data_IF_612555666553
#
_entry.id   IF_612555666553
#
_cell.length_a   1.000
_cell.length_b   1.000
_cell.length_c   1.000
_cell.angle_alpha   90.00
_cell.angle_beta   90.00
_cell.angle_gamma   90.00
#
_symmetry.space_group_name_H-M   'P 1'
#
loop_
_entity.id
_entity.type
_entity.pdbx_description
1 polymer ?
#
# COMPACT_ATOMS: atom_id res chain seq x y z
N UNK A 1 -35.89 -21.35 -1.17
CA UNK A 1 -35.33 -21.46 -0.21
C UNK A 1 -34.19 -21.61 -1.26
N UNK A 2 -34.03 -20.23 -1.23
CA UNK A 2 -31.82 -20.24 -1.68
C UNK A 2 -30.93 -20.26 -1.01
N UNK A 3 -30.16 -21.24 -0.33
CA UNK A 3 -29.12 -21.39 -0.01
C UNK A 3 -28.10 -20.52 -0.46
N UNK A 4 -27.86 -19.07 0.35
CA UNK A 4 -26.93 -18.74 0.09
C UNK A 4 -25.26 -19.24 0.17
N UNK A 5 -24.54 -19.73 -0.13
CA UNK A 5 -23.45 -20.27 -0.30
C UNK A 5 -22.46 -18.93 0.08
N UNK A 6 -22.12 -19.10 1.01
CA UNK A 6 -20.73 -18.61 1.80
C UNK A 6 -19.67 -18.09 1.14
N UNK A 7 -19.15 -17.60 0.05
CA UNK A 7 -18.23 -17.86 -0.56
C UNK A 7 -16.86 -17.26 0.54
N UNK A 8 -15.94 -18.20 0.90
CA UNK A 8 -14.60 -18.07 1.83
C UNK A 8 -13.77 -18.04 1.20
N UNK A 9 -13.44 -16.14 0.47
CA UNK A 9 -12.39 -16.27 -0.30
C UNK A 9 -10.75 -16.24 1.03
N UNK A 10 -9.94 -17.14 0.83
CA UNK A 10 -8.73 -17.39 1.43
C UNK A 10 -8.06 -17.13 0.51
N UNK A 11 -7.47 -15.33 0.64
CA UNK A 11 -6.68 -14.65 0.04
C UNK A 11 -5.19 -14.82 1.55
N UNK A 12 -4.26 -15.89 0.61
CA UNK A 12 -2.91 -15.76 1.44
C UNK A 12 -2.42 -14.81 1.76
N UNK A 13 -2.90 -13.91 2.44
CA UNK A 13 -2.19 -12.73 2.82
C UNK A 13 -0.71 -12.51 3.44
N UNK A 14 -0.24 -12.02 2.83
CA UNK A 14 0.99 -11.11 3.52
C UNK A 14 0.82 -10.68 4.59
N UNK A 15 1.34 -11.34 5.84
CA UNK A 15 0.67 -10.19 7.29
C UNK A 15 1.49 -9.27 7.13
N UNK A 16 0.89 -7.83 7.04
CA UNK A 16 1.88 -6.72 7.95
C UNK A 16 2.04 -6.85 8.93
N UNK A 17 3.32 -7.24 9.50
CA UNK A 17 3.93 -7.18 10.65
C UNK A 17 3.67 -5.87 11.21
N UNK A 18 2.25 -5.43 12.10
CA UNK A 18 2.89 -4.26 12.75
C UNK A 18 3.16 -4.49 14.22
N UNK A 19 4.66 -4.35 14.58
CA UNK A 19 4.85 -4.42 16.11
C UNK A 19 3.81 -2.96 16.31
N UNK A 20 2.60 -3.52 17.24
CA UNK A 20 2.03 -2.95 18.57
C UNK A 20 2.17 -3.54 19.92
N UNK A 21 2.92 -2.80 20.62
CA UNK A 21 2.79 -3.59 21.95
C UNK A 21 1.35 -2.17 22.18
N UNK A 22 0.32 -2.34 22.26
CA UNK A 22 -1.27 -2.01 22.93
C UNK A 22 -1.66 -1.48 22.09
N UNK A 23 -1.98 -0.86 20.97
CA UNK A 23 -3.16 0.10 19.98
C UNK A 23 -3.25 -1.07 18.55
N UNK A 24 -4.45 -1.25 18.43
CA UNK A 24 -4.89 -2.18 17.58
C UNK A 24 -4.94 -0.86 16.22
N UNK A 25 -4.29 -0.83 15.72
CA UNK A 25 -4.05 -0.19 13.87
C UNK A 25 -5.31 0.07 13.26
N UNK A 26 -6.09 0.70 13.29
CA UNK A 26 -6.92 0.83 11.76
C UNK A 26 -6.81 0.39 10.64
N UNK A 27 -7.17 -0.84 10.47
CA UNK A 27 -7.52 -1.85 9.24
C UNK A 27 -8.73 -1.71 8.23
N UNK A 28 -8.74 -1.57 6.83
CA UNK A 28 -9.70 -1.49 6.27
C UNK A 28 -9.33 -1.91 4.97
N UNK A 29 -10.44 -2.74 4.97
CA UNK A 29 -10.91 -3.73 3.50
C UNK A 29 -10.85 -3.00 2.66
N UNK A 30 -10.39 -2.67 2.04
CA UNK A 30 -10.31 -1.92 0.50
C UNK A 30 -10.32 -2.21 -0.98
N UNK A 31 -11.39 -1.76 -1.99
CA UNK A 31 -11.51 -2.46 -2.98
C UNK A 31 -10.76 -1.06 -3.94
N UNK A 32 -9.48 -1.67 -5.04
CA UNK A 32 -8.46 -0.94 -5.53
C UNK A 32 -9.05 -1.47 -7.26
N UNK A 33 -9.39 0.05 -7.73
CA UNK A 33 -9.96 0.20 -9.07
C UNK A 33 -9.38 0.92 -10.04
N UNK A 34 -8.49 0.50 -11.00
CA UNK A 34 -7.52 1.30 -11.54
C UNK A 34 -7.16 1.21 -13.00
N UNK A 35 -6.09 1.42 -13.68
CA UNK A 35 -4.79 1.01 -14.91
C UNK A 35 -3.37 0.89 -14.57
N UNK A 36 -2.23 -0.35 -14.58
CA UNK A 36 -1.44 -0.34 -14.98
C UNK A 36 -0.76 -0.17 -16.09
N UNK A 37 -0.33 0.82 -16.49
CA UNK A 37 0.18 1.16 -17.85
C UNK A 37 -0.92 0.56 -18.68
N UNK A 38 -1.60 1.09 -18.65
CA UNK A 38 -3.27 1.08 -19.47
C UNK A 38 -3.76 -0.01 -19.77
N UNK A 39 -3.53 -1.38 -18.62
CA UNK A 39 -4.28 -2.25 -18.12
C UNK A 39 -4.86 -1.67 -17.10
N UNK A 40 -6.93 -2.32 -17.46
CA UNK A 40 -6.91 -2.26 -16.61
C UNK A 40 -7.23 -2.64 -14.81
N UNK A 41 -8.18 -3.23 -13.85
CA UNK A 41 -8.03 -3.99 -12.80
C UNK A 41 -8.38 -3.69 -12.19
N UNK A 42 -9.44 -4.72 -11.33
CA UNK A 42 -10.20 -4.40 -10.08
C UNK A 42 -9.57 -5.54 -9.04
N UNK A 43 -8.90 -5.01 -7.80
CA UNK A 43 -8.72 -6.09 -6.57
C UNK A 43 -9.38 -5.36 -5.25
N UNK A 44 -9.20 -6.90 -4.42
CA UNK A 44 -9.24 -6.50 -3.05
C UNK A 44 -7.95 -6.58 -2.45
N UNK A 45 -7.69 -5.29 -1.28
CA UNK A 45 -6.51 -5.39 -0.45
C UNK A 45 -7.04 -4.91 0.66
N UNK A 46 -6.30 -4.46 1.70
CA UNK A 46 -6.44 -4.06 2.79
C UNK A 46 -5.21 -2.84 3.17
N UNK A 47 -5.63 -1.64 3.73
CA UNK A 47 -5.13 -0.30 4.26
C UNK A 47 -4.79 -0.07 5.47
N UNK A 48 -3.47 -0.18 5.94
CA UNK A 48 -3.25 0.04 7.35
C UNK A 48 -3.56 1.62 7.88
N UNK A 49 -3.91 2.02 8.59
CA UNK A 49 -2.53 3.32 8.94
C UNK A 49 -2.43 2.81 10.60
N UNK A 50 -1.14 3.16 10.50
CA UNK A 50 -0.39 2.76 11.97
C UNK A 50 0.24 3.99 12.89
N UNK A 51 0.39 4.21 14.26
CA UNK A 51 1.22 5.00 14.61
C UNK A 51 2.85 5.20 13.89
N UNK A 52 3.11 6.26 14.25
CA UNK A 52 4.67 7.06 13.86
C UNK A 52 5.48 6.14 14.70
N UNK A 53 5.94 5.86 13.50
CA UNK A 53 7.44 4.86 14.14
C UNK A 53 8.45 5.24 15.44
N UNK A 54 9.09 4.76 15.85
CA UNK A 54 10.29 5.19 16.95
C UNK A 54 10.93 6.05 16.75
N UNK A 55 10.84 7.26 17.06
CA UNK A 55 11.12 8.42 16.70
C UNK A 55 12.95 8.60 17.13
N UNK A 56 13.58 7.64 17.63
CA UNK A 56 14.67 7.45 18.12
C UNK A 56 15.37 6.39 17.02
N UNK A 57 14.91 5.78 16.08
CA UNK A 57 15.36 5.48 15.37
C UNK A 57 15.36 5.82 13.64
N UNK A 58 15.17 7.09 13.57
CA UNK A 58 14.47 7.29 12.22
C UNK A 58 15.09 7.87 11.56
N UNK A 59 15.67 7.36 10.15
CA UNK A 59 16.22 8.09 9.50
C UNK A 59 16.24 9.20 8.75
N UNK A 60 17.08 10.02 8.36
CA UNK A 60 17.35 11.32 7.71
C UNK A 60 15.79 12.48 7.07
N UNK A 61 14.98 12.15 6.79
CA UNK A 61 13.78 12.20 5.75
C UNK A 61 12.82 13.14 6.92
N UNK A 62 12.69 13.75 8.25
CA UNK A 62 12.28 13.30 9.10
C UNK A 62 11.12 12.10 9.55
N UNK A 63 10.07 12.67 10.35
CA UNK A 63 9.21 11.78 11.13
C UNK A 63 7.80 12.07 10.49
N UNK A 64 7.64 10.78 10.31
CA UNK A 64 5.83 10.87 9.62
C UNK A 64 5.32 10.79 10.65
N UNK A 65 4.11 11.95 10.52
CA UNK A 65 3.15 11.61 11.89
C UNK A 65 2.30 10.77 11.81
N UNK A 66 2.48 9.41 11.14
CA UNK A 66 1.11 8.76 10.66
C UNK A 66 2.16 7.84 9.42
N UNK A 67 2.25 6.32 9.63
CA UNK A 67 2.45 5.43 8.35
C UNK A 67 0.90 5.08 8.24
N UNK A 68 1.33 4.90 7.14
CA UNK A 68 0.09 3.75 5.75
C UNK A 68 0.96 2.52 5.28
N UNK A 69 0.23 1.81 5.35
CA UNK A 69 0.46 0.45 4.33
C UNK A 69 -0.50 0.18 3.41
N UNK A 70 -0.47 -0.34 2.11
CA UNK A 70 -1.55 -0.92 1.53
C UNK A 70 -0.67 -1.86 0.94
N UNK A 71 -1.48 -3.11 0.80
CA UNK A 71 -1.40 -4.55 0.07
C UNK A 71 -2.75 -5.08 -0.38
N UNK A 72 -2.17 -5.31 -1.65
CA UNK A 72 -3.18 -6.09 -2.80
C UNK A 72 -2.51 -7.28 -3.31
N UNK A 73 -2.74 -8.21 -3.02
CA UNK A 73 -2.34 -9.72 -3.81
C UNK A 73 -0.56 -9.55 -2.93
N UNK A 74 0.61 -10.42 -3.48
CA UNK A 74 1.78 -10.30 -3.45
C UNK A 74 2.85 -10.25 -5.22
N UNK A 75 2.69 -8.65 -4.88
CA UNK A 75 3.44 -9.08 -6.37
C UNK A 75 4.94 -9.28 -6.60
N UNK A 76 5.47 -9.71 -5.23
CA UNK A 76 6.86 -10.27 -5.45
C UNK A 76 6.94 -12.16 -5.73
N UNK A 77 5.93 -12.42 -4.97
CA UNK A 77 5.67 -14.15 -5.15
C UNK A 77 4.67 -14.50 -5.66
N UNK A 78 3.63 -13.76 -6.01
CA UNK A 78 2.81 -14.13 -6.96
C UNK A 78 1.93 -12.84 -7.92
N UNK A 79 2.38 -12.93 -8.74
CA UNK A 79 2.83 -11.46 -9.38
C UNK A 79 1.18 -11.65 -10.14
N UNK A 80 0.26 -10.17 -10.01
CA UNK A 80 -0.85 -10.39 -10.80
C UNK A 80 -1.67 -9.30 -11.06
N UNK A 81 -2.29 -8.66 -12.21
CA UNK A 81 -2.40 -7.49 -12.46
C UNK A 81 -2.73 -6.56 -11.48
N UNK A 82 -1.91 -4.91 -11.54
CA UNK A 82 -2.66 -4.52 -10.44
C UNK A 82 -2.34 -4.88 -8.67
N UNK A 83 -1.49 -5.50 -8.73
CA UNK A 83 -1.37 -6.40 -7.26
C UNK A 83 -0.22 -5.13 -6.85
N UNK A 84 -0.36 -4.76 -5.57
CA UNK A 84 0.30 -3.55 -5.16
C UNK A 84 1.47 -3.76 -3.79
N UNK A 85 2.13 -3.35 -3.30
CA UNK A 85 2.62 -3.55 -1.85
C UNK A 85 3.38 -2.03 -1.38
N UNK A 86 3.04 -1.30 -0.44
CA UNK A 86 3.14 -0.09 -0.18
C UNK A 86 3.05 -0.09 1.22
N UNK A 87 4.03 1.00 1.51
CA UNK A 87 4.29 1.25 3.06
C UNK A 87 4.81 2.63 3.00
N UNK A 88 4.55 3.36 3.94
CA UNK A 88 5.22 4.39 4.19
C UNK A 88 6.93 4.54 5.20
N UNK A 89 7.09 3.27 5.97
CA UNK A 89 7.49 2.87 6.32
C UNK A 89 8.26 1.41 6.21
N UNK A 90 9.28 0.94 5.52
CA UNK A 90 9.49 -0.76 5.75
C UNK A 90 9.41 -1.49 6.64
N UNK A 91 8.85 -1.01 7.77
CA UNK A 91 8.87 -1.51 9.00
C UNK A 91 7.93 -2.52 8.78
N UNK A 92 6.46 -1.80 8.52
CA UNK A 92 5.41 -2.30 8.20
C UNK A 92 5.10 -4.00 7.25
N UNK A 93 6.31 -3.56 6.29
CA UNK A 93 6.55 -4.79 5.45
C UNK A 93 7.32 -6.09 6.04
N UNK A 94 7.77 -5.68 7.32
CA UNK A 94 8.17 -6.32 8.34
C UNK A 94 10.00 -6.82 7.56
N UNK A 95 10.48 -5.40 7.31
CA UNK A 95 12.21 -4.78 7.70
C UNK A 95 12.26 -4.66 8.81
N UNK A 96 13.75 -5.22 8.78
CA UNK A 96 14.21 -4.81 10.30
C UNK A 96 14.87 -3.14 10.57
N UNK A 97 14.73 -3.06 9.44
CA UNK A 97 15.23 -1.31 9.31
C UNK A 97 13.88 -0.82 9.61
N UNK A 98 13.84 0.38 10.46
CA UNK A 98 12.75 1.38 10.34
C UNK A 98 12.78 2.36 9.41
N UNK A 99 13.32 2.08 7.96
CA UNK A 99 13.50 3.15 6.92
C UNK A 99 11.92 3.69 6.61
N UNK A 100 11.90 4.96 6.77
CA UNK A 100 10.68 6.07 6.02
C UNK A 100 11.08 6.58 4.30
N UNK A 101 10.12 6.11 3.81
CA UNK A 101 10.86 6.21 2.05
C UNK A 101 9.31 7.15 1.76
N UNK A 102 8.95 7.85 2.55
CA UNK A 102 8.02 8.62 1.84
C UNK A 102 7.78 10.06 2.95
N UNK A 103 7.08 11.09 2.31
CA UNK A 103 7.01 12.11 3.64
C UNK A 103 5.03 12.19 3.50
N UNK A 104 5.03 12.09 4.67
CA UNK A 104 3.09 12.10 5.12
C UNK A 104 2.38 13.49 5.69
N UNK A 105 1.64 14.11 5.12
CA UNK A 105 1.16 15.03 5.31
C UNK A 105 -0.95 14.74 5.90
N UNK A 106 -0.95 15.68 6.99
CA UNK A 106 -2.50 14.77 7.53
C UNK A 106 -2.96 16.24 7.71
N UNK A 107 -3.87 16.39 7.07
CA UNK A 107 -5.12 17.81 6.99
C UNK A 107 -6.45 17.36 7.15
N UNK A 108 -6.92 17.69 8.63
CA UNK A 108 -8.27 17.39 9.12
C UNK A 108 -8.64 15.50 8.37
N UNK A 109 -9.38 15.23 7.64
CA UNK A 109 -9.63 13.74 7.44
C UNK A 109 -8.78 13.00 6.32
N UNK A 110 -7.59 14.03 5.90
CA UNK A 110 -7.29 13.55 4.43
C UNK A 110 -5.59 13.59 5.02
N UNK A 111 -4.98 12.41 4.26
CA UNK A 111 -3.85 12.03 4.75
C UNK A 111 -2.90 12.17 3.44
N UNK A 112 -1.87 12.83 3.35
CA UNK A 112 -1.30 12.74 1.98
C UNK A 112 -0.14 12.53 1.77
N UNK A 113 0.44 11.41 0.87
CA UNK A 113 1.96 10.46 1.10
C UNK A 113 2.30 10.89 -0.51
N UNK A 114 3.58 11.29 -0.19
CA UNK A 114 4.61 12.02 -1.32
C UNK A 114 5.67 11.04 -1.61
N UNK A 115 6.23 10.05 -2.53
CA UNK A 115 7.10 9.65 -2.85
C UNK A 115 8.16 10.44 -2.30
N UNK A 116 9.08 10.33 -1.68
CA UNK A 116 10.29 10.77 -1.12
C UNK A 116 11.25 10.55 -2.22
N UNK A 117 12.17 11.62 -2.79
CA UNK A 117 13.20 10.90 -3.86
C UNK A 117 14.35 10.25 -3.49
N UNK A 118 14.56 9.98 -2.28
CA UNK A 118 15.74 8.54 -1.79
C UNK A 118 15.01 7.13 -1.51
N UNK A 119 13.74 6.96 -2.11
CA UNK A 119 12.82 6.01 -2.05
C UNK A 119 13.82 4.71 -2.39
N UNK A 120 15.47 4.33 -3.63
CA UNK A 120 16.00 4.08 -4.01
C UNK A 120 16.74 2.98 -3.07
N UNK A 121 16.74 3.05 -1.71
CA UNK A 121 16.78 2.18 -0.76
C UNK A 121 16.00 1.27 -0.26
N UNK A 122 14.98 1.31 -0.34
CA UNK A 122 13.80 0.12 -0.01
C UNK A 122 13.04 -0.29 -1.16
N UNK A 123 13.83 -0.39 -2.51
CA UNK A 123 13.38 -0.77 -3.89
C UNK A 123 12.77 -2.37 -3.27
N UNK A 124 13.68 -3.41 -2.57
CA UNK A 124 13.34 -4.64 -2.57
C UNK A 124 11.87 -4.78 -1.96
N UNK A 125 10.81 -4.26 -1.25
CA UNK A 125 9.33 -3.96 -0.90
C UNK A 125 8.45 -3.49 -1.33
N UNK A 126 8.83 -2.22 -2.29
CA UNK A 126 7.64 -1.69 -2.16
C UNK A 126 7.70 -1.30 -3.98
N UNK A 127 6.53 -1.21 -4.64
CA UNK A 127 6.57 -2.26 -5.75
C UNK A 127 4.62 -2.50 -6.10
N UNK A 128 4.38 -2.50 -7.24
CA UNK A 128 3.60 -3.36 -8.11
C UNK A 128 3.71 -4.30 -9.10
N UNK A 129 2.63 -4.80 -10.05
CA UNK A 129 2.70 -5.48 -11.46
C UNK A 129 1.62 -4.61 -12.34
N UNK A 130 2.15 -4.92 -13.60
CA UNK A 130 1.76 -4.46 -14.51
C UNK A 130 0.65 -5.37 -15.30
N UNK A 131 1.25 -6.65 -15.26
CA UNK A 131 0.80 -7.86 -16.06
C UNK A 131 0.58 -9.33 -15.36
N UNK A 132 0.17 -10.23 -15.63
CA UNK A 132 0.08 -11.39 -14.65
C UNK A 132 0.69 -12.26 -15.33
N UNK A 133 0.96 -13.45 -14.87
CA UNK A 133 1.37 -14.98 -15.33
C UNK A 133 2.81 -14.34 -16.05
N UNK A 134 3.56 -15.53 -16.98
CA UNK A 134 4.65 -15.51 -17.28
C UNK A 134 5.63 -13.74 -17.76
N UNK A 135 4.86 -12.50 -17.75
CA UNK A 135 5.39 -11.62 -18.52
C UNK A 135 5.33 -11.03 -17.29
N UNK A 136 4.47 -11.68 -16.25
CA UNK A 136 4.29 -10.43 -14.37
C UNK A 136 5.71 -9.93 -14.43
N UNK A 137 5.79 -8.68 -13.95
CA UNK A 137 7.07 -7.74 -13.53
C UNK A 137 6.72 -7.33 -12.66
N UNK A 138 7.48 -6.92 -10.91
CA UNK A 138 7.86 -5.96 -10.51
C UNK A 138 8.65 -4.73 -10.73
N UNK A 139 7.69 -3.76 -10.60
CA UNK A 139 7.89 -2.23 -10.84
C UNK A 139 8.18 -1.73 -9.44
N UNK A 140 9.23 -1.75 -9.00
CA UNK A 140 9.76 -0.55 -8.23
C UNK A 140 9.02 0.68 -8.13
N UNK A 141 8.57 1.00 -6.80
CA UNK A 141 7.83 2.26 -6.75
C UNK A 141 9.25 3.34 -7.13
N UNK A 142 8.99 4.84 -8.27
CA UNK A 142 10.09 5.51 -7.75
C UNK A 142 9.27 7.39 -7.33
N UNK A 143 8.30 7.17 -7.49
CA UNK A 143 7.32 8.74 -7.66
C UNK A 143 6.07 8.62 -7.77
N UNK A 144 5.32 9.26 -6.73
CA UNK A 144 4.05 9.77 -6.80
C UNK A 144 3.41 9.83 -5.82
N UNK A 145 2.22 9.86 -5.71
CA UNK A 145 1.68 10.69 -4.86
C UNK A 145 -0.17 9.66 -4.47
N UNK A 146 0.01 9.03 -2.60
CA UNK A 146 -1.40 8.36 -2.54
C UNK A 146 -1.81 9.28 -1.60
N UNK A 147 -3.17 9.61 -2.28
CA UNK A 147 -4.09 10.34 -1.37
C UNK A 147 -5.00 9.47 -0.26
N UNK A 148 -5.34 9.67 0.63
CA UNK A 148 -6.56 8.26 1.60
C UNK A 148 -7.16 9.69 2.59
N UNK A 149 -8.29 9.83 2.25
CA UNK A 149 -9.81 10.35 3.15
C UNK A 149 -10.45 9.11 4.04
N UNK A 150 -10.21 9.63 4.98
CA UNK A 150 -10.92 8.50 6.01
C UNK A 150 -12.26 9.47 6.88
N UNK A 151 -13.50 8.71 6.84
CA UNK A 151 -14.49 8.92 7.16
C UNK A 151 -14.31 9.79 8.08
N UNK A 152 -15.67 11.26 9.08
CA UNK A 152 -15.05 11.48 10.18
C UNK A 152 -15.24 10.75 11.37
N UNK A 153 -16.19 9.44 10.70
CA UNK A 153 -16.53 8.47 11.95
C UNK A 153 -15.46 7.36 12.15
N UNK A 154 -14.63 7.71 11.10
CA UNK A 154 -13.15 6.25 11.32
C UNK A 154 -13.84 5.33 10.64
N UNK A 155 -14.95 4.86 10.06
CA UNK A 155 -15.59 3.47 9.19
C UNK A 155 -15.45 3.27 8.46
N UNK A 156 -14.73 4.00 7.42
CA UNK A 156 -14.31 3.96 5.97
C UNK A 156 -13.34 4.78 5.66
N UNK A 157 -12.43 4.73 4.17
CA UNK A 157 -11.61 5.24 3.84
C UNK A 157 -12.19 4.64 1.97
N UNK A 158 -11.48 6.59 1.62
CA UNK A 158 -11.65 6.30 0.15
C UNK A 158 -10.38 6.90 -0.39
N UNK A 159 -9.84 7.15 -1.59
CA UNK A 159 -8.95 7.46 -2.31
C UNK A 159 -8.25 7.54 -3.48
N UNK A 160 -6.66 7.77 -3.97
CA UNK A 160 -6.55 7.36 -5.07
C UNK A 160 -4.81 7.18 -4.91
N UNK A 161 -4.73 6.76 -5.88
CA UNK A 161 -2.63 6.32 -5.98
C UNK A 161 -2.70 6.52 -7.29
N UNK A 162 -1.40 7.61 -7.58
CA UNK A 162 -0.81 7.84 -8.46
C UNK A 162 0.31 7.66 -8.58
N UNK A 163 1.13 6.86 -9.36
CA UNK A 163 2.64 6.40 -8.73
C UNK A 163 3.10 5.84 -10.09
N UNK A 164 4.40 6.24 -10.05
CA UNK A 164 5.49 5.42 -11.36
C UNK A 164 6.15 4.52 -10.94
N UNK A 165 6.72 3.66 -11.54
CA UNK A 165 7.76 2.79 -10.72
C UNK A 165 8.81 2.31 -11.95
N UNK A 166 9.54 2.20 -11.81
CA UNK A 166 10.89 1.43 -12.55
C UNK A 166 11.19 -0.14 -12.44
N UNK A 167 11.23 -0.88 -13.76
CA UNK A 167 11.31 -2.12 -14.07
C UNK A 167 13.06 -2.25 -13.90
N UNK A 168 13.74 -3.84 -13.64
CA UNK A 168 14.90 -3.70 -13.80
C UNK A 168 15.35 -4.02 -15.01
N UNK A 169 14.07 -4.56 -16.13
CA UNK A 169 14.20 -4.63 -17.26
C UNK A 169 13.43 -4.24 -18.44
N UNK A 170 12.43 -3.25 -17.94
CA UNK A 170 11.51 -2.99 -18.75
C UNK A 170 10.86 -1.67 -18.76
N UNK A 171 12.13 -0.94 -18.25
CA UNK A 171 11.69 0.55 -18.50
C UNK A 171 11.07 1.27 -17.00
N UNK A 172 10.06 2.28 -17.94
CA UNK A 172 9.01 2.76 -16.63
C UNK A 172 7.75 2.35 -17.04
N UNK A 173 7.19 2.40 -15.72
CA UNK A 173 5.32 1.96 -15.93
C UNK A 173 4.59 3.21 -14.70
N UNK A 174 3.87 3.30 -15.00
CA UNK A 174 2.29 4.16 -14.02
C UNK A 174 0.89 3.11 -13.39
N UNK A 175 0.78 3.63 -12.61
CA UNK A 175 0.17 2.52 -11.64
C UNK A 175 -1.27 4.11 -11.21
N UNK A 176 -2.10 4.33 -11.83
CA UNK A 176 -3.50 5.16 -11.65
C UNK A 176 -4.29 4.34 -11.58
N UNK A 177 -5.19 4.44 -9.73
CA UNK A 177 -5.93 4.11 -9.41
C UNK A 177 -7.14 4.89 -8.12
N UNK A 178 -8.41 4.33 -8.07
CA UNK A 178 -9.08 4.44 -6.94
C UNK A 178 -9.33 3.73 -5.93
N UNK A 179 -9.15 3.72 -4.21
CA UNK A 179 -9.78 3.04 -3.60
C UNK A 179 -10.96 3.38 -2.36
N UNK A 180 -11.53 2.97 -2.14
CA UNK A 180 -13.00 3.01 -1.03
C UNK A 180 -12.97 1.41 -0.25
N UNK A 181 -13.05 1.57 0.64
CA UNK A 181 -13.19 0.39 1.89
C UNK A 181 -13.93 0.28 3.68
N UNK A 182 -13.85 -0.40 3.95
CA UNK A 182 -14.41 -0.18 5.17
C UNK A 182 -13.46 -0.46 5.95
N UNK A 183 -13.25 -0.13 7.48
CA UNK A 183 -13.27 -0.82 8.58
C UNK A 183 -13.68 -2.21 9.55
N UNK A 184 -12.43 -2.85 9.30
CA UNK A 184 -12.67 -4.37 9.99
C UNK A 184 -11.96 -4.37 11.22
N UNK A 185 -11.22 -3.37 11.89
CA UNK A 185 -10.46 -3.34 12.98
C UNK A 185 -10.75 -2.00 13.80
#
# INVERSE_FOLDING_TARGET
MIRSTMVLFAALAMTLTVNTANAQNPAYQITIAGTASGWNFTRSGVLVLAPTVDRTNVSRNGVNPLEVGIVSGNPMISPERGAIQFATNVGLLGARSQLDITTVGVSGNTITIDMAPNISYASSFVGFNVTSGLTANFWFITSGRIIVTVSPDGRSVSGTINLSGRGSLYGNASYSARFSGIRIQ
#
